data_IF_979010312949
#
_entry.id   IF_979010312949
#
_cell.length_a   1.000
_cell.length_b   1.000
_cell.length_c   1.000
_cell.angle_alpha   90.00
_cell.angle_beta   90.00
_cell.angle_gamma   90.00
#
_symmetry.space_group_name_H-M   'P 1'
#
loop_
_entity.id
_entity.type
_entity.pdbx_description
1 polymer ?
#
# COMPACT_ATOMS: atom_id res chain seq x y z
N UNK A 1 -3.59 -4.57 8.19
CA UNK A 1 -3.97 -4.22 10.01
C UNK A 1 -3.55 -4.82 10.55
N UNK A 2 -2.86 -4.77 11.88
CA UNK A 2 -3.15 -5.65 13.12
C UNK A 2 -3.33 -4.25 14.13
N UNK A 3 -4.73 -4.67 14.85
CA UNK A 3 -4.61 -3.67 15.92
C UNK A 3 -4.32 -4.42 17.73
N UNK A 4 -3.74 -3.83 18.54
CA UNK A 4 -3.28 -4.37 19.51
C UNK A 4 -3.69 -3.72 20.88
N UNK A 5 -3.95 -4.65 22.20
CA UNK A 5 -4.38 -4.07 22.82
C UNK A 5 -3.21 -3.43 23.70
N UNK A 6 -3.43 -1.80 24.01
CA UNK A 6 -2.02 -1.03 24.72
C UNK A 6 -1.93 -1.24 26.56
N UNK A 7 -3.22 -1.80 26.75
CA UNK A 7 -2.74 -2.22 28.10
C UNK A 7 -4.25 -2.95 28.49
N UNK A 8 -4.08 -3.82 29.95
CA UNK A 8 -4.92 -4.70 30.61
C UNK A 8 -6.40 -3.96 30.20
N UNK A 9 -6.64 -2.58 30.71
CA UNK A 9 -8.33 -2.13 30.69
C UNK A 9 -8.23 -2.45 29.34
N UNK A 10 -7.84 -1.83 28.25
CA UNK A 10 -8.35 -2.15 26.93
C UNK A 10 -9.04 -3.49 26.48
N UNK A 11 -8.13 -4.53 26.87
CA UNK A 11 -8.11 -5.86 26.63
C UNK A 11 -9.54 -5.96 27.89
N UNK A 12 -9.65 -5.99 28.88
CA UNK A 12 -10.80 -6.08 29.58
C UNK A 12 -12.49 -5.29 29.23
N UNK A 13 -12.24 -4.63 28.58
CA UNK A 13 -13.35 -3.38 27.94
C UNK A 13 -13.50 -4.10 26.52
N UNK A 14 -12.67 -4.57 26.20
CA UNK A 14 -12.96 -5.21 24.64
C UNK A 14 -13.95 -6.78 24.87
N UNK A 15 -13.12 -7.27 26.10
CA UNK A 15 -13.73 -8.57 26.01
C UNK A 15 -15.22 -8.76 26.84
N UNK A 16 -15.50 -7.39 27.55
CA UNK A 16 -17.17 -7.06 27.98
C UNK A 16 -17.62 -6.72 26.60
N UNK A 17 -17.66 -5.88 26.10
CA UNK A 17 -18.11 -5.69 24.87
C UNK A 17 -18.60 -7.12 23.77
N UNK A 18 -17.29 -7.58 23.54
CA UNK A 18 -17.20 -8.96 23.19
C UNK A 18 -18.27 -9.88 23.57
N UNK A 19 -18.55 -9.85 24.86
CA UNK A 19 -19.76 -10.85 25.39
C UNK A 19 -21.24 -10.28 25.75
N UNK A 20 -21.40 -9.32 25.17
CA UNK A 20 -22.48 -8.66 24.67
C UNK A 20 -22.84 -8.77 22.96
N UNK A 21 -21.70 -8.89 22.24
CA UNK A 21 -21.74 -9.15 21.25
C UNK A 21 -22.25 -10.74 20.64
N UNK A 22 -23.04 -10.73 19.88
CA UNK A 22 -23.29 -12.32 19.10
C UNK A 22 -22.10 -12.63 18.26
N UNK A 23 -21.10 -13.06 19.01
CA UNK A 23 -19.97 -13.96 18.61
C UNK A 23 -19.56 -15.14 18.73
N UNK A 24 -20.72 -16.01 18.55
CA UNK A 24 -20.12 -17.61 18.76
C UNK A 24 -20.32 -17.45 17.41
N UNK A 25 -19.25 -18.66 17.51
CA UNK A 25 -18.62 -19.21 16.18
C UNK A 25 -17.66 -18.60 15.55
N UNK A 26 -17.36 -17.04 15.73
CA UNK A 26 -16.63 -16.15 14.69
C UNK A 26 -14.95 -16.61 15.06
N UNK A 27 -14.08 -16.50 14.29
CA UNK A 27 -12.71 -16.74 15.20
C UNK A 27 -12.42 -15.18 15.64
N UNK A 28 -11.58 -15.18 16.21
CA UNK A 28 -11.03 -13.96 16.94
C UNK A 28 -11.23 -12.33 16.26
N UNK A 29 -10.62 -12.40 14.81
CA UNK A 29 -10.74 -11.46 13.75
C UNK A 29 -11.98 -11.24 13.75
N UNK A 30 -12.81 -11.77 13.27
CA UNK A 30 -14.30 -11.92 13.02
C UNK A 30 -14.71 -10.97 14.12
N UNK A 31 -14.68 -11.62 15.36
CA UNK A 31 -15.03 -11.06 16.82
C UNK A 31 -15.03 -9.75 16.96
N UNK A 32 -13.54 -9.63 16.59
CA UNK A 32 -12.96 -8.35 16.51
C UNK A 32 -13.60 -7.24 15.80
N UNK A 33 -13.60 -7.61 14.42
CA UNK A 33 -14.40 -6.67 13.20
C UNK A 33 -15.97 -6.41 14.02
N UNK A 34 -16.59 -7.54 14.03
CA UNK A 34 -17.93 -6.79 14.67
C UNK A 34 -17.86 -6.29 16.09
N UNK A 35 -17.30 -6.56 16.68
CA UNK A 35 -17.14 -5.61 17.85
C UNK A 35 -16.70 -4.12 17.65
N UNK A 36 -16.32 -4.12 16.85
CA UNK A 36 -15.15 -2.53 16.47
C UNK A 36 -16.51 -1.80 15.46
N UNK A 37 -17.29 -2.75 14.55
CA UNK A 37 -18.15 -2.03 13.80
C UNK A 37 -19.30 -1.29 14.34
N UNK A 38 -19.58 -2.23 16.00
CA UNK A 38 -20.58 -1.47 15.72
C UNK A 38 -20.64 0.14 16.69
N UNK A 39 -21.25 0.93 16.28
CA UNK A 39 -22.11 2.15 16.55
C UNK A 39 -21.48 2.37 18.23
N UNK A 40 -21.71 1.63 18.77
CA UNK A 40 -21.77 1.50 20.60
C UNK A 40 -20.24 1.74 21.09
N UNK A 41 -19.72 0.86 20.08
CA UNK A 41 -18.26 0.38 20.41
C UNK A 41 -17.47 1.14 19.71
N UNK A 42 -17.29 2.52 18.77
CA UNK A 42 -16.16 2.81 18.01
C UNK A 42 -15.70 3.80 19.40
N UNK A 43 -16.02 3.37 20.12
CA UNK A 43 -14.35 4.44 21.24
C UNK A 43 -13.50 3.34 21.23
N UNK A 44 -13.53 1.96 21.10
CA UNK A 44 -12.78 0.84 21.46
C UNK A 44 -11.43 1.59 20.43
N UNK A 45 -12.00 1.35 18.98
CA UNK A 45 -11.53 1.73 18.10
C UNK A 45 -9.86 2.78 18.19
N UNK A 46 -10.73 3.64 18.87
CA UNK A 46 -9.95 5.33 19.27
C UNK A 46 -8.64 4.61 20.45
N UNK A 47 -8.88 3.26 21.09
CA UNK A 47 -8.34 2.47 22.33
C UNK A 47 -7.49 1.90 21.64
N UNK A 48 -7.21 0.77 20.71
CA UNK A 48 -6.42 0.17 19.77
C UNK A 48 -4.73 0.84 19.83
N UNK A 49 -4.21 0.27 19.87
CA UNK A 49 -2.78 0.32 18.89
C UNK A 49 -3.17 -0.07 17.58
N UNK A 50 -2.78 0.90 16.61
CA UNK A 50 -2.88 0.16 14.51
C UNK A 50 -1.50 -0.03 14.76
N UNK A 51 -1.33 -1.69 14.04
CA UNK A 51 0.06 -1.47 13.66
C UNK A 51 -0.62 -1.99 12.14
N UNK A 52 0.75 -1.10 11.81
CA UNK A 52 0.56 -1.33 10.00
C UNK A 52 1.95 -2.33 9.78
N UNK A 53 1.79 -3.14 9.33
CA UNK A 53 2.98 -4.54 8.79
C UNK A 53 3.06 -4.65 7.98
N UNK A 54 4.13 -5.00 7.15
CA UNK A 54 5.10 -4.61 5.91
C UNK A 54 5.42 -5.92 5.73
N UNK A 55 5.00 -7.25 4.81
CA UNK A 55 5.33 -8.27 4.85
C UNK A 55 5.68 -9.31 6.37
N UNK A 56 4.66 -9.02 7.53
CA UNK A 56 4.40 -9.38 9.19
C UNK A 56 5.45 -9.05 9.69
N UNK A 57 5.75 -7.95 9.30
CA UNK A 57 6.87 -6.70 9.84
C UNK A 57 6.51 -5.80 10.53
N UNK A 58 6.62 -5.77 11.72
CA UNK A 58 5.66 -4.90 12.54
C UNK A 58 6.60 -2.91 11.93
N UNK A 59 5.98 -2.39 11.52
CA UNK A 59 6.39 -1.03 11.13
C UNK A 59 5.74 0.04 11.41
N UNK A 60 5.13 0.58 11.38
CA UNK A 60 4.47 1.89 12.24
C UNK A 60 3.25 1.61 13.08
N UNK A 61 3.11 2.73 14.20
CA UNK A 61 1.74 2.90 14.65
C UNK A 61 0.68 3.76 14.51
N UNK A 62 -0.26 3.40 13.84
CA UNK A 62 -0.88 4.51 13.04
C UNK A 62 -1.67 4.90 14.06
N UNK A 63 -1.91 6.42 13.68
CA UNK A 63 -2.47 7.32 14.65
C UNK A 63 -3.74 8.53 13.13
N UNK A 64 -4.49 8.17 12.94
CA UNK A 64 -5.11 8.75 12.23
C UNK A 64 -5.48 10.06 12.40
N UNK A 65 -5.67 11.32 12.00
CA UNK A 65 -5.72 12.80 11.51
C UNK A 65 -7.19 13.10 11.91
N UNK A 66 -7.84 12.40 11.12
CA UNK A 66 -9.11 12.30 11.09
C UNK A 66 -9.76 11.90 12.10
N UNK A 67 -10.50 11.74 13.26
CA UNK A 67 -11.68 10.79 14.00
C UNK A 67 -12.17 9.78 13.31
N UNK A 68 -13.07 10.23 11.62
CA UNK A 68 -13.71 9.54 10.84
C UNK A 68 -12.94 8.30 10.28
N UNK A 69 -11.74 8.30 10.36
CA UNK A 69 -10.60 7.37 9.66
C UNK A 69 -10.10 6.33 10.54
N UNK A 70 -10.91 6.01 11.56
CA UNK A 70 -10.58 4.88 12.62
C UNK A 70 -11.49 3.89 11.81
N UNK A 71 -13.22 4.76 11.06
CA UNK A 71 -13.64 3.20 10.21
C UNK A 71 -12.79 2.31 9.14
N UNK A 72 -12.03 3.30 8.53
CA UNK A 72 -11.65 2.98 7.40
C UNK A 72 -10.21 2.05 8.17
N UNK A 73 -9.57 2.05 9.17
CA UNK A 73 -8.61 1.50 9.95
C UNK A 73 -9.40 -0.14 10.13
N UNK A 74 -10.70 -0.09 11.10
CA UNK A 74 -11.65 -0.96 11.06
C UNK A 74 -11.95 -2.12 10.08
N UNK A 75 -12.15 -1.78 8.87
CA UNK A 75 -12.40 -2.03 7.49
C UNK A 75 -11.35 -2.79 6.94
N UNK A 76 -10.17 -2.51 7.24
CA UNK A 76 -9.13 -3.07 7.14
C UNK A 76 -8.74 -4.43 7.68
N UNK A 77 -9.15 -4.41 9.08
CA UNK A 77 -9.59 -5.69 9.68
C UNK A 77 -10.02 -6.89 8.66
N UNK A 78 -9.41 -7.52 7.87
CA UNK A 78 -9.78 -8.83 6.93
C UNK A 78 -10.09 -9.75 7.76
N UNK A 79 -11.47 -10.43 8.01
CA UNK A 79 -11.64 -11.75 8.75
C UNK A 79 -10.68 -12.78 8.43
N UNK A 80 -10.53 -12.72 6.52
CA UNK A 80 -9.29 -13.65 6.24
C UNK A 80 -8.11 -13.23 5.14
N UNK A 81 -7.42 -12.39 5.78
CA UNK A 81 -6.28 -11.87 5.50
C UNK A 81 -5.77 -12.81 4.01
N UNK A 82 -5.74 -12.41 3.06
CA UNK A 82 -4.76 -12.72 1.79
C UNK A 82 -2.98 -12.16 1.39
N UNK A 83 -2.55 -12.56 1.18
CA UNK A 83 -1.23 -12.16 0.70
C UNK A 83 -1.84 -11.09 -0.48
N UNK A 84 -2.90 -11.01 -1.00
CA UNK A 84 -3.27 -10.31 -2.60
C UNK A 84 -3.89 -9.20 -2.11
N UNK A 85 -3.80 -8.68 -0.58
CA UNK A 85 -4.69 -7.74 -0.11
C UNK A 85 -3.85 -6.60 0.24
N UNK A 86 -4.10 -5.61 -0.16
CA UNK A 86 -3.04 -3.94 0.23
C UNK A 86 -3.79 -3.04 1.15
N UNK A 87 -2.82 -2.72 2.12
CA UNK A 87 -3.29 -1.50 2.50
C UNK A 87 -2.18 -0.67 2.20
N UNK A 88 -2.63 0.74 1.71
CA UNK A 88 -2.06 1.89 1.87
C UNK A 88 -1.98 2.79 2.02
N UNK A 89 -0.86 3.53 2.95
CA UNK A 89 -0.88 4.76 4.15
C UNK A 89 -0.65 5.92 3.38
N UNK A 90 -0.91 6.95 3.69
CA UNK A 90 -0.60 8.50 2.77
C UNK A 90 -0.37 9.07 4.31
N UNK A 91 0.50 9.84 4.80
CA UNK A 91 0.81 10.08 5.62
C UNK A 91 1.95 10.88 6.40
N UNK A 92 2.55 11.20 7.62
CA UNK A 92 3.72 12.12 7.70
C UNK A 92 4.27 10.71 9.32
N UNK A 93 5.52 10.55 8.56
CA UNK A 93 6.24 9.65 9.55
C UNK A 93 6.72 10.60 11.01
N UNK A 94 6.26 10.30 11.73
CA UNK A 94 6.44 10.86 13.78
C UNK A 94 7.59 10.11 14.34
N UNK A 95 7.73 10.73 15.54
CA UNK A 95 8.94 10.13 16.00
C UNK A 95 8.14 8.55 17.02
N UNK A 96 9.44 7.76 17.61
CA UNK A 96 9.27 6.48 18.19
C UNK A 96 8.08 6.94 18.83
N UNK A 97 7.22 5.84 18.81
CA UNK A 97 5.95 5.74 20.45
C UNK A 97 6.76 5.30 21.80
N UNK A 98 6.62 6.28 22.76
CA UNK A 98 6.69 5.81 23.69
C UNK A 98 6.06 4.42 24.00
N UNK A 99 6.92 3.21 24.79
CA UNK A 99 6.65 2.01 25.30
C UNK A 99 5.20 2.13 25.84
N UNK A 100 4.86 2.57 26.96
CA UNK A 100 3.54 2.42 27.11
C UNK A 100 2.10 3.03 26.08
N UNK A 101 2.60 3.46 24.89
CA UNK A 101 1.69 3.10 23.83
C UNK A 101 1.31 2.19 23.26
N UNK A 102 1.57 1.05 23.23
CA UNK A 102 1.34 -0.35 22.51
C UNK A 102 2.07 -1.27 23.65
N UNK A 103 1.85 -1.24 24.91
CA UNK A 103 2.36 -2.34 25.59
C UNK A 103 3.72 -3.25 24.87
N UNK A 104 4.44 -2.24 25.39
CA UNK A 104 6.06 -2.19 25.15
C UNK A 104 6.72 -2.40 23.70
N UNK A 105 5.81 -2.07 22.23
CA UNK A 105 6.52 -2.35 21.73
C UNK A 105 6.74 -0.64 20.95
N UNK A 106 7.27 -0.46 20.38
CA UNK A 106 8.70 0.94 19.88
C UNK A 106 8.76 0.61 18.47
N UNK A 107 7.88 1.61 17.89
CA UNK A 107 7.29 1.92 16.58
C UNK A 107 7.62 3.36 16.02
N UNK A 108 7.91 3.96 15.17
CA UNK A 108 7.79 5.13 14.81
C UNK A 108 6.06 5.35 14.40
N UNK A 109 5.69 6.35 15.02
CA UNK A 109 4.18 6.80 14.88
C UNK A 109 4.21 7.16 13.02
N UNK A 110 3.19 7.23 11.92
CA UNK A 110 2.19 7.09 10.94
C UNK A 110 1.13 7.86 11.22
N UNK A 111 1.17 9.72 11.34
CA UNK A 111 0.66 10.35 11.34
C UNK A 111 -0.28 10.15 9.77
N UNK A 112 -1.68 9.99 10.18
CA UNK A 112 -2.33 8.62 8.81
C UNK A 112 -3.21 10.54 8.66
N UNK A 113 -3.04 10.52 7.45
CA UNK A 113 -4.20 11.81 6.01
C UNK A 113 -4.93 10.62 5.02
N UNK A 114 -4.43 9.46 4.93
CA UNK A 114 -5.19 8.94 3.56
C UNK A 114 -5.02 7.34 4.13
N UNK A 115 -6.22 6.72 4.34
CA UNK A 115 -6.15 4.59 4.22
C UNK A 115 -6.63 4.43 2.82
N UNK A 116 -5.88 3.55 2.32
CA UNK A 116 -6.70 2.73 1.38
C UNK A 116 -6.35 1.15 1.20
N UNK A 117 -7.81 0.17 1.52
CA UNK A 117 -7.36 -0.78 1.70
C UNK A 117 -8.39 -1.82 0.63
N UNK A 118 -7.75 -2.27 -0.45
CA UNK A 118 -8.58 -3.34 -1.68
C UNK A 118 -7.72 -4.46 -1.53
N UNK A 119 -8.44 -5.30 -2.49
CA UNK A 119 -7.49 -6.74 -3.24
C UNK A 119 -6.83 -6.59 -4.62
N UNK A 120 -6.35 -7.51 -5.00
CA UNK A 120 -5.54 -7.40 -6.81
C UNK A 120 -6.98 -7.15 -7.33
N UNK A 121 -8.34 -7.78 -6.94
CA UNK A 121 -9.21 -7.90 -8.05
C UNK A 121 -10.29 -6.48 -7.98
N UNK A 122 -9.99 -5.57 -7.43
CA UNK A 122 -10.85 -4.22 -6.73
C UNK A 122 -10.27 -3.58 -7.44
N UNK A 123 -8.58 -3.49 -7.22
CA UNK A 123 -7.55 -2.37 -7.86
C UNK A 123 -7.61 -2.97 -9.68
N UNK A 124 -7.40 -3.70 -9.99
CA UNK A 124 -7.37 -4.42 -11.69
C UNK A 124 -8.77 -4.05 -12.06
N UNK A 125 -9.99 -4.33 -11.57
CA UNK A 125 -11.18 -3.88 -11.65
C UNK A 125 -11.44 -1.94 -12.18
N UNK A 126 -10.86 -2.10 -11.25
CA UNK A 126 -10.86 -0.02 -10.91
C UNK A 126 -9.63 0.71 -11.93
N UNK A 127 -9.09 -0.03 -12.72
CA UNK A 127 -8.34 0.28 -13.82
C UNK A 127 -8.79 0.64 -15.08
N UNK A 128 -8.61 2.37 -15.83
CA UNK A 128 -9.15 2.36 -16.85
C UNK A 128 -8.57 1.37 -17.96
N UNK A 129 -9.57 0.34 -18.42
CA UNK A 129 -9.17 -0.65 -19.54
C UNK A 129 -8.78 -0.27 -21.03
N UNK A 130 -8.17 0.01 -21.65
CA UNK A 130 -8.12 0.45 -23.22
C UNK A 130 -9.01 -0.30 -23.99
N UNK A 131 -9.95 0.08 -24.87
CA UNK A 131 -11.01 -0.54 -25.73
C UNK A 131 -10.79 -1.15 -27.21
N UNK A 132 -8.89 -1.49 -27.23
CA UNK A 132 -8.59 -2.32 -28.06
C UNK A 132 -8.18 -3.82 -27.35
N UNK A 133 -8.09 -4.06 -25.83
CA UNK A 133 -8.00 -5.41 -25.71
C UNK A 133 -9.22 -6.08 -24.78
N UNK A 134 -8.83 -7.66 -24.88
CA UNK A 134 -10.05 -7.87 -24.04
C UNK A 134 -9.52 -8.24 -22.36
N UNK A 135 -10.85 -8.09 -21.70
CA UNK A 135 -10.73 -7.61 -20.16
C UNK A 135 -10.02 -8.78 -19.91
N UNK A 136 -9.48 -10.15 -20.61
CA UNK A 136 -8.90 -11.22 -19.85
C UNK A 136 -7.38 -10.95 -20.25
N UNK A 137 -7.35 -10.44 -21.61
CA UNK A 137 -5.67 -10.03 -21.67
C UNK A 137 -5.22 -8.77 -20.90
N UNK A 138 -6.06 -7.97 -20.95
CA UNK A 138 -5.58 -7.12 -19.46
C UNK A 138 -5.67 -7.38 -18.89
N UNK A 139 -6.48 -8.19 -17.71
CA UNK A 139 -6.55 -8.48 -16.23
C UNK A 139 -5.09 -9.21 -16.11
N UNK A 140 -4.96 -10.27 -16.90
CA UNK A 140 -3.40 -11.09 -16.59
C UNK A 140 -2.57 -10.31 -17.07
N UNK A 141 -2.26 -9.07 -17.58
CA UNK A 141 -1.15 -8.69 -17.77
C UNK A 141 -1.16 -7.84 -16.74
N UNK A 142 -2.01 -6.98 -16.47
CA UNK A 142 -2.24 -5.95 -15.02
C UNK A 142 -2.28 -7.16 -12.98
N UNK A 143 -2.54 -7.93 -13.75
CA UNK A 143 -2.17 -9.38 -12.15
C UNK A 143 -0.38 -9.57 -12.64
N UNK A 144 0.21 -9.78 -13.38
CA UNK A 144 1.77 -10.00 -13.35
C UNK A 144 2.25 -8.79 -13.13
N UNK A 145 1.97 -7.56 -13.38
CA UNK A 145 2.63 -6.53 -13.18
C UNK A 145 2.28 -6.12 -11.86
N UNK A 146 1.10 -6.14 -11.23
CA UNK A 146 0.51 -6.17 -9.80
C UNK A 146 1.62 -7.34 -8.99
N UNK A 147 1.53 -8.20 -9.21
CA UNK A 147 2.42 -9.13 -8.26
C UNK A 147 3.93 -9.12 -8.11
N UNK A 148 4.50 -8.61 -9.48
CA UNK A 148 6.13 -7.93 -9.54
C UNK A 148 5.96 -6.81 -8.53
N UNK A 149 5.22 -5.56 -9.06
CA UNK A 149 5.33 -4.30 -8.43
C UNK A 149 4.75 -4.64 -6.82
N UNK A 150 4.61 -5.41 -5.93
CA UNK A 150 3.99 -5.98 -4.82
C UNK A 150 5.57 -5.97 -4.23
N UNK A 151 5.57 -7.30 -4.61
CA UNK A 151 6.95 -7.77 -4.34
C UNK A 151 8.17 -6.52 -4.11
N UNK A 152 8.27 -5.78 -5.11
CA UNK A 152 8.82 -4.47 -5.39
C UNK A 152 8.82 -3.58 -4.14
N UNK A 153 7.23 -3.16 -3.86
CA UNK A 153 6.34 -2.35 -2.77
C UNK A 153 7.05 -2.63 -1.70
N UNK A 154 7.24 -4.15 -1.27
CA UNK A 154 7.65 -4.52 0.05
C UNK A 154 8.43 -3.85 1.04
N UNK A 155 8.13 -2.76 1.45
CA UNK A 155 9.23 -1.59 2.10
C UNK A 155 8.26 -0.87 2.87
N UNK A 156 9.22 -0.23 4.05
CA UNK A 156 8.46 0.58 4.53
C UNK A 156 8.39 2.16 4.21
N UNK A 157 8.36 2.28 3.10
CA UNK A 157 7.87 3.64 2.46
C UNK A 157 8.73 5.17 2.95
N UNK A 158 9.73 4.83 3.62
CA UNK A 158 10.54 5.60 4.75
C UNK A 158 11.92 6.19 3.59
N UNK A 159 12.08 5.71 2.55
CA UNK A 159 13.46 6.56 1.41
C UNK A 159 12.56 6.80 0.75
N UNK A 160 13.33 7.80 -0.10
CA UNK A 160 12.44 8.54 -1.45
C UNK A 160 12.59 7.54 -3.04
N UNK A 161 13.27 6.19 -2.64
CA UNK A 161 12.57 5.32 -3.35
C UNK A 161 11.47 4.52 -3.21
N UNK A 162 11.44 4.16 -2.10
CA UNK A 162 10.42 3.44 -1.58
C UNK A 162 8.81 4.07 -1.92
N UNK A 163 8.95 5.45 -1.50
CA UNK A 163 8.03 6.53 -2.10
C UNK A 163 7.41 6.57 -3.05
N UNK A 164 8.85 7.14 -4.38
CA UNK A 164 8.34 7.03 -5.65
C UNK A 164 7.16 5.61 -6.27
N UNK A 165 8.25 4.46 -5.76
CA UNK A 165 7.52 3.07 -6.25
C UNK A 165 5.83 2.98 -5.69
N UNK A 166 5.68 3.08 -4.34
CA UNK A 166 4.59 2.89 -3.67
C UNK A 166 3.54 3.74 -4.52
N UNK A 167 3.98 5.28 -4.77
CA UNK A 167 3.01 5.88 -5.66
C UNK A 167 2.89 5.66 -7.06
N UNK A 168 3.98 5.42 -7.98
CA UNK A 168 3.42 4.72 -9.16
C UNK A 168 2.61 3.22 -8.96
N UNK A 169 3.08 2.78 -7.85
CA UNK A 169 2.22 1.39 -8.32
C UNK A 169 0.73 1.49 -8.13
N UNK A 170 0.09 2.53 -7.49
CA UNK A 170 -0.96 2.07 -6.63
C UNK A 170 -1.48 3.03 -7.50
N UNK A 171 -0.82 4.88 -7.67
CA UNK A 171 -1.23 5.82 -8.46
C UNK A 171 -1.33 6.41 -9.86
N UNK A 172 -0.52 5.69 -10.54
CA UNK A 172 -0.43 5.69 -11.78
C UNK A 172 -0.84 4.85 -12.97
N UNK A 173 -1.86 4.08 -13.13
CA UNK A 173 -2.56 3.21 -14.60
C UNK A 173 -2.00 3.29 -15.51
N UNK A 174 -1.38 4.31 -16.02
CA UNK A 174 -0.21 4.18 -17.11
C UNK A 174 0.97 3.12 -16.92
N UNK A 175 1.53 2.80 -15.88
CA UNK A 175 2.06 1.56 -15.78
C UNK A 175 1.74 0.07 -16.81
N UNK A 176 0.43 0.06 -15.74
CA UNK A 176 -0.58 -0.84 -16.33
C UNK A 176 -0.99 -1.34 -17.79
N UNK A 177 -1.11 -0.41 -18.09
CA UNK A 177 -1.41 0.23 -19.79
C UNK A 177 0.05 -0.22 -20.48
N UNK A 178 1.21 -0.28 -20.76
CA UNK A 178 2.29 -0.11 -20.92
C UNK A 178 2.84 -2.02 -20.46
N UNK A 179 2.63 -2.24 -19.37
CA UNK A 179 2.79 -3.35 -19.25
C UNK A 179 1.87 -4.46 -20.50
N UNK A 180 0.52 -4.14 -20.55
CA UNK A 180 -0.54 -4.93 -21.78
C UNK A 180 0.12 -4.57 -22.70
N UNK A 181 0.54 -3.79 -23.24
CA UNK A 181 1.04 -3.19 -24.11
C UNK A 181 2.60 -4.19 -24.92
N UNK A 182 3.55 -4.40 -24.05
CA UNK A 182 4.30 -5.21 -23.53
C UNK A 182 4.22 -6.55 -24.15
N UNK A 183 2.97 -6.96 -23.16
CA UNK A 183 2.68 -8.24 -22.92
C UNK A 183 2.55 -8.53 -24.44
N UNK A 184 1.61 -8.01 -25.36
CA UNK A 184 1.31 -8.27 -26.68
C UNK A 184 2.74 -8.61 -27.64
N UNK A 185 3.48 -8.22 -26.98
CA UNK A 185 4.71 -7.66 -28.17
C UNK A 185 5.89 -8.78 -27.71
N UNK A 186 5.13 -10.17 -26.51
CA UNK A 186 6.09 -11.17 -26.05
C UNK A 186 7.64 -10.29 -24.83
N UNK A 187 6.95 -9.05 -24.39
CA UNK A 187 8.07 -8.50 -23.41
C UNK A 187 7.44 -9.12 -22.57
N UNK A 188 8.28 -9.45 -20.91
CA UNK A 188 8.06 -9.22 -20.00
C UNK A 188 8.83 -8.04 -19.03
N UNK A 189 8.66 -7.77 -17.80
CA UNK A 189 9.20 -6.83 -16.75
C UNK A 189 10.17 -7.52 -16.46
N UNK A 190 11.61 -6.55 -16.86
CA UNK A 190 13.00 -7.32 -16.50
C UNK A 190 13.30 -6.77 -15.19
N UNK A 191 13.08 -5.34 -15.11
CA UNK A 191 13.55 -4.65 -14.16
C UNK A 191 12.87 -3.13 -13.48
N UNK A 192 13.06 -3.24 -12.39
CA UNK A 192 12.57 -1.85 -12.15
C UNK A 192 13.58 -0.64 -11.34
N UNK A 193 14.16 -0.15 -11.71
CA UNK A 193 15.12 0.93 -11.07
C UNK A 193 14.92 2.21 -10.57
N UNK A 194 15.18 2.63 -9.88
CA UNK A 194 14.89 4.01 -9.16
C UNK A 194 16.14 4.50 -8.77
N UNK A 195 16.27 5.84 -9.50
CA UNK A 195 17.52 7.03 -9.31
C UNK A 195 17.32 8.37 -9.18
N UNK A 196 18.24 9.27 -8.57
CA UNK A 196 17.65 10.54 -8.26
C UNK A 196 17.99 10.86 -9.60
N UNK A 197 16.91 11.91 -9.72
CA UNK A 197 16.89 13.23 -10.90
C UNK A 197 17.93 13.97 -10.76
N UNK A 198 18.74 14.54 -12.29
CA UNK A 198 19.24 15.61 -12.40
C UNK A 198 18.40 16.86 -12.22
N UNK A 199 17.04 16.95 -12.04
CA UNK A 199 16.99 18.09 -11.84
C UNK A 199 15.90 18.07 -10.21
N UNK A 200 16.45 17.27 -9.12
CA UNK A 200 16.60 17.19 -8.24
C UNK A 200 16.91 18.40 -7.00
N UNK A 201 17.12 19.60 -7.72
CA UNK A 201 17.25 20.71 -6.84
C UNK A 201 17.52 21.24 -5.52
N UNK A 202 16.13 21.33 -5.02
CA UNK A 202 15.51 21.69 -3.86
C UNK A 202 15.04 21.14 -3.46
N UNK A 203 13.92 20.03 -4.40
CA UNK A 203 13.12 19.12 -4.56
C UNK A 203 13.59 17.67 -4.57
N UNK A 204 13.40 16.51 -3.93
CA UNK A 204 13.07 14.98 -4.00
C UNK A 204 12.73 14.77 -5.12
N UNK A 205 13.60 14.01 -6.30
CA UNK A 205 12.73 14.12 -7.59
C UNK A 205 13.63 12.49 -7.66
N UNK A 206 13.08 11.73 -8.44
CA UNK A 206 13.09 10.46 -8.86
C UNK A 206 12.79 10.36 -10.09
N UNK A 207 13.95 9.64 -11.02
CA UNK A 207 13.42 9.17 -12.16
C UNK A 207 13.11 7.55 -12.01
N UNK A 208 11.94 6.81 -11.94
CA UNK A 208 11.70 5.26 -11.99
C UNK A 208 11.72 4.83 -13.37
N UNK A 209 12.63 4.08 -13.56
CA UNK A 209 13.03 3.22 -14.50
C UNK A 209 12.27 1.89 -14.78
N UNK A 210 11.39 1.80 -16.00
CA UNK A 210 10.90 0.17 -16.40
C UNK A 210 11.86 -0.38 -17.04
N UNK A 211 12.36 -1.72 -17.07
CA UNK A 211 12.74 -2.43 -18.22
C UNK A 211 12.23 -3.39 -18.69
N UNK A 212 11.41 -3.51 -19.76
CA UNK A 212 10.65 -4.44 -20.56
C UNK A 212 11.74 -5.38 -21.48
N UNK A 213 11.76 -6.98 -21.02
CA UNK A 213 12.98 -7.80 -22.14
C UNK A 213 11.83 -8.48 -23.25
N UNK A 214 12.28 -9.12 -24.15
CA UNK A 214 11.90 -9.62 -25.12
C UNK A 214 11.53 -11.31 -24.87
N UNK A 215 11.07 -12.07 -24.99
CA UNK A 215 11.05 -13.35 -23.91
C UNK A 215 11.94 -14.12 -24.71
N UNK A 216 12.43 -14.51 -26.26
CA UNK A 216 13.19 -15.09 -26.53
C UNK A 216 14.41 -14.47 -27.51
N UNK A 217 14.13 -13.13 -27.10
CA UNK A 217 15.30 -12.55 -28.09
C UNK A 217 16.51 -11.44 -27.36
N UNK A 218 16.26 -11.54 -26.16
CA UNK A 218 16.71 -10.29 -25.04
C UNK A 218 16.96 -9.24 -25.47
N UNK A 219 15.74 -8.43 -26.41
CA UNK A 219 16.01 -7.16 -26.47
C UNK A 219 15.38 -6.34 -25.69
N UNK A 220 15.70 -5.13 -25.13
CA UNK A 220 15.10 -4.75 -23.86
C UNK A 220 14.59 -3.49 -24.70
N UNK A 221 13.30 -2.63 -23.87
CA UNK A 221 13.02 -1.57 -23.90
C UNK A 221 13.21 -0.77 -22.89
N UNK A 222 13.02 -0.11 -22.61
CA UNK A 222 13.17 0.80 -21.12
C UNK A 222 12.57 2.51 -21.61
N UNK A 223 11.68 2.36 -20.21
CA UNK A 223 10.51 3.70 -20.32
C UNK A 223 10.77 4.40 -18.49
N UNK A 224 10.63 5.72 -18.24
CA UNK A 224 10.98 6.51 -17.19
C UNK A 224 9.55 7.00 -16.97
N UNK A 225 9.67 7.72 -15.70
CA UNK A 225 8.35 8.23 -15.15
C UNK A 225 8.90 8.91 -13.75
N UNK A 226 9.33 10.07 -14.06
CA UNK A 226 9.90 11.15 -13.20
C UNK A 226 8.52 11.29 -12.09
N UNK A 227 8.96 11.19 -10.72
CA UNK A 227 8.06 11.71 -9.24
C UNK A 227 8.97 12.58 -8.84
N UNK A 228 8.12 13.80 -8.06
CA UNK A 228 8.40 14.62 -6.91
C UNK A 228 7.49 13.93 -6.03
N UNK A 229 8.83 13.34 -5.07
CA UNK A 229 8.48 12.88 -3.67
C UNK A 229 8.70 13.55 -2.48
N UNK A 230 8.87 15.02 -2.53
CA UNK A 230 9.13 15.95 -1.87
C UNK A 230 8.81 16.25 -0.28
N UNK A 231 6.96 16.42 -0.66
CA UNK A 231 6.10 16.90 0.15
C UNK A 231 5.26 14.95 0.63
N UNK A 232 4.51 15.19 1.35
CA UNK A 232 3.55 14.38 1.67
C UNK A 232 2.67 12.64 0.64
N UNK A 233 2.45 14.03 -0.69
CA UNK A 233 1.68 13.91 -1.66
C UNK A 233 2.79 13.41 -2.90
N UNK A 234 3.00 12.42 -3.08
CA UNK A 234 4.02 12.51 -4.99
C UNK A 234 3.31 12.66 -5.47
N UNK A 235 3.79 13.53 -6.88
CA UNK A 235 2.94 13.57 -7.90
C UNK A 235 4.37 13.66 -9.40
N UNK A 236 3.55 13.60 -10.39
CA UNK A 236 4.16 13.07 -11.77
C UNK A 236 4.93 14.47 -11.93
N UNK A 237 6.29 14.62 -12.21
CA UNK A 237 7.05 15.58 -13.00
C UNK A 237 6.90 15.25 -14.65
N UNK A 238 7.28 14.25 -15.18
CA UNK A 238 7.26 13.84 -15.99
C UNK A 238 6.20 12.30 -16.63
N UNK A 239 5.61 12.17 -17.61
CA UNK A 239 4.22 10.94 -17.50
C UNK A 239 5.61 10.01 -18.05
N UNK A 240 4.77 8.57 -18.32
CA UNK A 240 5.70 7.47 -18.94
C UNK A 240 6.73 7.91 -20.29
N UNK A 241 7.67 7.82 -20.43
CA UNK A 241 8.32 8.27 -21.90
C UNK A 241 9.28 7.17 -22.18
N UNK A 242 10.01 7.31 -23.12
CA UNK A 242 11.12 6.09 -23.57
C UNK A 242 12.00 6.41 -22.84
N UNK A 243 13.13 5.90 -22.06
CA UNK A 243 13.91 5.85 -21.61
C UNK A 243 15.26 5.53 -22.83
N UNK A 244 16.03 6.44 -22.57
CA UNK A 244 17.67 5.74 -23.32
C UNK A 244 18.81 5.92 -22.32
N UNK A 245 19.22 4.89 -21.89
CA UNK A 245 20.45 4.51 -21.03
C UNK A 245 21.40 5.29 -21.52
N UNK A 246 22.02 6.30 -21.01
CA UNK A 246 23.49 6.80 -21.03
C UNK A 246 24.54 6.37 -20.59
N UNK A 247 25.25 5.99 -21.58
CA UNK A 247 26.47 5.54 -21.44
C UNK A 247 27.61 6.47 -20.86
#
# INVERSE_FOLDING_TARGET
>A
MVPRFPSLSVEKEFAQATGRADANGLTDREALRTVLTDRANRYLARQLAWVFTVEGQETYLLVPRDPADFELLIESVRPTPRATDIDVIIGVRGPLAPPEYANGLVLPFGLVDQIFSFDVDALISSLPRPEDRSPEQFGSAAEDLFARLVQIADNAGATDEHRALNFLAVRYPRIYHQMAEAFTRNFALASVRVRPSRLSGVRRISDVVFTWRHRETDVEESFFVRVDHTEEFPFLVTGLSPYLERL
#
